data_IF_409044889280
#
_entry.id   IF_409044889280
#
_cell.length_a   1.000
_cell.length_b   1.000
_cell.length_c   1.000
_cell.angle_alpha   90.00
_cell.angle_beta   90.00
_cell.angle_gamma   90.00
#
_symmetry.space_group_name_H-M   'P 1'
#
loop_
_entity.id
_entity.type
_entity.pdbx_description
1 polymer ?
#
# COMPACT_ATOMS: atom_id res chain seq x y z
N UNK A 1 2.68 -16.42 17.14
CA UNK A 1 2.76 -15.48 15.80
C UNK A 1 2.38 -14.17 15.47
N UNK A 2 2.98 -13.04 15.41
CA UNK A 2 3.10 -11.96 15.81
C UNK A 2 1.95 -11.34 14.66
N UNK A 3 0.97 -10.36 15.20
CA UNK A 3 0.36 -9.76 14.26
C UNK A 3 0.88 -9.07 13.16
N UNK A 4 0.38 -8.91 12.14
CA UNK A 4 1.45 -8.08 11.16
C UNK A 4 0.41 -7.28 10.45
N UNK A 5 0.61 -5.98 10.16
CA UNK A 5 0.05 -5.07 8.93
C UNK A 5 0.93 -4.51 7.82
N UNK A 6 0.60 -5.11 6.59
CA UNK A 6 0.93 -4.59 5.37
C UNK A 6 0.57 -3.24 4.81
N UNK A 7 0.85 -2.50 4.61
CA UNK A 7 1.37 -1.23 3.31
C UNK A 7 1.56 -1.54 1.78
N UNK A 8 0.73 -1.81 1.16
CA UNK A 8 1.22 -0.90 -0.23
C UNK A 8 1.19 0.37 -0.35
N UNK A 9 1.98 0.52 -1.42
CA UNK A 9 2.73 1.63 -2.21
C UNK A 9 2.14 1.76 -3.55
N UNK A 10 1.56 1.93 -4.13
CA UNK A 10 2.04 2.66 -5.71
C UNK A 10 2.36 3.90 -6.14
N UNK A 11 3.56 3.86 -6.93
CA UNK A 11 3.85 4.64 -7.81
C UNK A 11 4.32 5.40 -8.78
N UNK A 12 4.53 6.31 -9.68
CA UNK A 12 4.70 6.38 -11.04
C UNK A 12 6.01 5.82 -11.56
N UNK A 13 6.25 4.56 -11.86
CA UNK A 13 7.28 4.63 -12.19
C UNK A 13 8.00 5.08 -13.69
N UNK A 14 6.78 5.62 -14.26
CA UNK A 14 7.50 6.26 -15.95
C UNK A 14 8.43 7.10 -15.71
N UNK A 15 9.11 7.70 -14.86
CA UNK A 15 10.34 8.49 -14.97
C UNK A 15 11.80 7.73 -14.96
N UNK A 16 10.95 6.51 -14.49
CA UNK A 16 12.49 5.55 -14.07
C UNK A 16 12.74 4.61 -15.60
N UNK A 17 11.85 4.61 -16.32
CA UNK A 17 11.59 3.35 -17.28
C UNK A 17 13.13 3.35 -18.35
N UNK A 18 13.90 2.66 -17.71
CA UNK A 18 15.09 1.77 -18.75
C UNK A 18 14.64 -0.13 -18.39
N UNK A 19 14.17 -0.43 -19.18
CA UNK A 19 14.57 -1.72 -19.51
C UNK A 19 13.88 -2.77 -17.93
N UNK A 20 13.03 -4.32 -18.35
CA UNK A 20 12.92 -5.11 -19.44
C UNK A 20 11.59 -5.73 -19.31
N UNK A 21 11.48 -6.17 -21.01
CA UNK A 21 9.97 -7.15 -20.88
C UNK A 21 10.98 -8.55 -20.15
N UNK A 22 10.22 -9.32 -19.02
CA UNK A 22 10.59 -10.41 -18.32
C UNK A 22 9.99 -10.22 -16.93
N UNK A 23 8.63 -10.71 -16.44
CA UNK A 23 8.14 -11.53 -15.51
C UNK A 23 6.75 -11.08 -14.96
N UNK A 24 6.14 -11.95 -15.91
CA UNK A 24 4.14 -11.72 -15.59
C UNK A 24 4.03 -12.04 -14.30
N UNK A 25 3.05 -11.83 -13.65
CA UNK A 25 2.71 -11.94 -12.32
C UNK A 25 2.72 -10.96 -11.67
N UNK A 26 3.68 -9.37 -11.66
CA UNK A 26 3.85 -8.45 -10.82
C UNK A 26 3.37 -7.02 -11.44
N UNK A 27 2.47 -5.84 -10.29
CA UNK A 27 2.89 -4.90 -10.99
C UNK A 27 4.23 -4.09 -9.88
N UNK A 28 5.22 -3.83 -10.83
CA UNK A 28 6.59 -3.62 -10.30
C UNK A 28 6.39 -1.56 -9.70
N UNK A 29 5.36 -1.48 -9.86
CA UNK A 29 5.43 0.31 -9.14
C UNK A 29 4.83 0.00 -7.98
N UNK A 30 4.32 -1.65 -7.56
CA UNK A 30 3.59 -1.59 -5.98
C UNK A 30 5.08 -2.10 -5.27
N UNK A 31 5.06 -1.20 -3.92
CA UNK A 31 6.27 -1.05 -3.37
C UNK A 31 4.77 -1.91 -1.84
N UNK A 32 5.71 -2.89 -1.66
CA UNK A 32 5.28 -3.81 -0.17
C UNK A 32 6.08 -3.15 1.15
N UNK A 33 5.24 -2.41 1.99
CA UNK A 33 5.84 -2.27 3.33
C UNK A 33 5.43 -3.43 4.51
N UNK A 34 6.45 -4.17 5.21
CA UNK A 34 6.05 -5.08 6.36
C UNK A 34 6.08 -4.28 7.80
N UNK A 35 4.90 -4.06 8.21
CA UNK A 35 5.18 -3.61 9.28
C UNK A 35 4.75 -4.09 10.40
N UNK A 36 5.09 -4.77 11.77
CA UNK A 36 4.43 -5.52 12.78
C UNK A 36 3.86 -4.53 14.05
N UNK A 37 2.41 -4.63 14.19
CA UNK A 37 1.80 -3.86 14.93
C UNK A 37 1.12 -2.65 14.79
N UNK A 38 1.35 -2.78 13.65
CA UNK A 38 0.83 -1.51 13.10
C UNK A 38 -0.83 -1.67 12.41
N UNK A 39 -1.83 -1.39 13.45
CA UNK A 39 -3.25 -1.21 13.28
C UNK A 39 -4.06 -0.09 13.98
N UNK A 40 -5.31 -0.11 13.20
CA UNK A 40 -6.25 0.97 14.02
C UNK A 40 -5.67 2.37 13.72
N UNK A 41 -5.67 3.06 14.87
CA UNK A 41 -5.21 4.47 15.16
C UNK A 41 -3.98 4.84 14.81
N UNK A 42 -3.31 3.62 14.66
CA UNK A 42 -1.70 4.04 14.44
C UNK A 42 -1.62 3.83 12.69
N UNK A 43 -1.96 2.71 12.43
CA UNK A 43 -2.31 2.71 10.81
C UNK A 43 -2.82 4.16 9.67
N UNK A 44 -3.76 4.53 10.70
CA UNK A 44 -4.44 5.72 10.30
C UNK A 44 -3.38 6.68 9.96
N UNK A 45 -2.86 7.05 11.25
CA UNK A 45 -1.76 7.85 11.42
C UNK A 45 -0.68 8.17 10.03
N UNK A 46 -0.09 6.63 10.14
CA UNK A 46 1.02 6.27 9.25
C UNK A 46 0.37 6.68 7.92
N UNK A 47 -0.79 6.49 7.65
CA UNK A 47 -1.59 6.63 6.18
C UNK A 47 -1.42 8.22 5.80
N UNK A 48 -1.98 9.08 7.22
CA UNK A 48 -1.95 10.16 6.78
C UNK A 48 -0.62 10.96 6.31
N UNK A 49 0.36 10.30 7.28
CA UNK A 49 1.88 10.95 7.52
C UNK A 49 2.41 10.50 5.63
N UNK A 50 2.06 9.69 5.33
CA UNK A 50 2.68 8.92 4.25
C UNK A 50 2.25 10.05 2.76
N UNK A 51 0.43 10.33 2.66
CA UNK A 51 0.13 11.43 1.70
C UNK A 51 0.79 12.65 2.13
N UNK A 52 0.74 13.33 3.51
CA UNK A 52 0.99 14.12 3.62
C UNK A 52 2.67 14.95 2.77
N UNK A 53 3.09 13.32 3.01
CA UNK A 53 4.96 13.75 2.67
C UNK A 53 5.08 13.78 1.48
N UNK A 54 3.68 12.51 1.10
CA UNK A 54 4.44 12.25 -0.33
C UNK A 54 3.48 13.91 -0.93
N UNK A 55 2.66 14.24 -1.00
CA UNK A 55 1.98 15.48 -1.40
C UNK A 55 3.10 16.60 -1.33
N UNK A 56 3.83 17.16 0.26
CA UNK A 56 4.92 17.99 0.23
C UNK A 56 6.39 18.08 -0.79
N UNK A 57 6.25 17.24 -0.93
CA UNK A 57 7.46 16.55 -2.15
C UNK A 57 7.03 16.45 -3.60
N UNK A 58 6.26 16.58 -4.08
CA UNK A 58 5.39 17.08 -5.38
C UNK A 58 6.48 18.44 -5.95
N UNK A 59 6.97 19.10 -6.59
CA UNK A 59 7.84 19.77 -7.32
C UNK A 59 7.40 20.03 -8.46
N UNK A 60 7.12 21.16 -9.31
CA UNK A 60 6.92 21.13 -10.41
C UNK A 60 8.20 21.89 -11.02
N UNK A 61 9.08 21.33 -12.16
CA UNK A 61 10.15 22.13 -12.91
C UNK A 61 9.81 21.82 -14.48
N UNK A 62 10.33 22.87 -15.43
CA UNK A 62 9.91 23.08 -16.72
C UNK A 62 8.74 22.58 -16.98
N UNK A 63 7.80 22.89 -16.16
CA UNK A 63 6.49 22.32 -16.74
C UNK A 63 5.89 21.28 -16.35
N UNK A 64 7.11 20.14 -15.69
CA UNK A 64 6.66 18.88 -15.93
C UNK A 64 6.85 18.69 -13.88
N UNK A 65 5.78 17.57 -13.26
CA UNK A 65 5.25 17.55 -12.26
C UNK A 65 6.38 16.39 -11.77
N UNK A 66 7.77 16.72 -10.72
CA UNK A 66 8.34 15.20 -10.49
C UNK A 66 7.54 15.17 -8.30
N UNK A 67 7.92 13.70 -8.60
CA UNK A 67 7.58 13.90 -6.68
C UNK A 67 8.96 13.27 -6.10
N UNK A 68 9.75 14.03 -5.32
CA UNK A 68 10.75 13.48 -4.54
C UNK A 68 10.67 12.32 -3.37
N UNK A 69 9.36 12.23 -2.82
CA UNK A 69 9.30 11.39 -1.95
C UNK A 69 10.09 9.90 -1.97
N UNK A 70 10.45 9.55 -0.48
CA UNK A 70 11.08 8.49 -0.28
C UNK A 70 10.30 7.51 -1.20
N UNK A 71 9.12 7.07 -0.64
CA UNK A 71 8.43 6.14 -1.87
C UNK A 71 8.74 5.99 -3.53
N UNK A 72 8.87 7.43 -3.93
CA UNK A 72 9.02 7.53 -5.56
C UNK A 72 10.51 7.36 -5.34
N UNK A 73 11.52 7.40 -4.87
CA UNK A 73 12.89 7.39 -4.82
C UNK A 73 13.02 6.21 -4.80
N UNK A 74 12.51 4.86 -3.49
CA UNK A 74 12.68 3.74 -3.71
C UNK A 74 12.55 3.34 -4.64
N UNK A 75 11.41 3.28 -5.07
CA UNK A 75 11.41 2.58 -6.71
C UNK A 75 12.50 2.69 -7.20
N UNK A 76 12.91 4.07 -7.49
CA UNK A 76 14.61 3.90 -8.07
C UNK A 76 15.53 3.24 -7.83
N UNK A 77 15.70 2.98 -6.51
CA UNK A 77 17.11 2.67 -6.44
C UNK A 77 16.82 0.57 -6.41
N UNK A 78 15.76 0.59 -5.96
CA UNK A 78 14.96 -1.21 -6.58
C UNK A 78 15.79 -1.60 -8.36
N UNK A 79 15.99 -0.64 -8.92
CA UNK A 79 16.23 -0.72 -10.33
C UNK A 79 17.67 -0.69 -10.10
N UNK A 80 18.58 0.04 -9.58
CA UNK A 80 19.57 0.54 -9.55
C UNK A 80 20.68 -0.80 -8.75
N UNK A 81 20.50 -1.69 -8.11
CA UNK A 81 21.12 -2.41 -7.37
C UNK A 81 22.90 -2.22 -7.90
N UNK A 82 23.37 -1.70 -7.57
CA UNK A 82 25.35 -1.91 -7.14
C UNK A 82 24.87 -2.22 -6.04
N UNK A 83 26.21 -2.72 -5.32
CA UNK A 83 26.52 -2.53 -4.16
C UNK A 83 26.73 -1.21 -3.12
N UNK A 84 27.20 -0.30 -3.85
CA UNK A 84 28.17 1.12 -3.37
C UNK A 84 26.78 2.07 -3.05
N UNK A 85 25.23 1.68 -3.73
CA UNK A 85 24.27 2.97 -3.29
C UNK A 85 23.57 2.68 -2.03
N UNK A 86 24.12 2.09 -1.33
CA UNK A 86 23.11 1.73 0.09
C UNK A 86 22.99 3.36 1.25
N UNK A 87 23.88 3.85 0.73
CA UNK A 87 23.62 5.41 1.65
C UNK A 87 22.51 6.32 1.10
N UNK A 88 21.87 6.07 -0.46
CA UNK A 88 20.10 7.17 -0.50
C UNK A 88 19.59 6.19 -0.16
N UNK A 89 19.53 4.88 -0.16
CA UNK A 89 18.21 4.20 0.59
C UNK A 89 18.64 4.08 1.66
N UNK A 90 19.18 4.12 2.64
CA UNK A 90 19.63 4.11 4.35
C UNK A 90 18.48 5.86 4.56
N UNK A 91 18.60 7.02 3.92
CA UNK A 91 18.54 8.13 4.10
C UNK A 91 16.97 7.82 4.09
N UNK A 92 16.66 7.48 2.59
CA UNK A 92 15.27 7.16 2.24
C UNK A 92 14.51 6.41 3.19
N UNK A 93 14.88 5.18 3.68
CA UNK A 93 14.66 4.38 4.75
C UNK A 93 14.67 5.02 6.07
N UNK A 94 15.31 6.06 6.43
CA UNK A 94 15.05 6.59 7.68
C UNK A 94 14.45 7.54 7.93
N UNK A 95 14.06 8.41 6.60
CA UNK A 95 12.62 9.53 6.39
C UNK A 95 11.26 8.82 6.38
N UNK A 96 11.49 7.48 6.07
CA UNK A 96 9.91 6.29 5.78
C UNK A 96 9.81 6.09 7.60
N UNK A 97 10.83 5.72 7.88
CA UNK A 97 10.52 5.49 9.66
C UNK A 97 10.21 6.72 10.54
N UNK A 98 10.72 7.95 10.04
CA UNK A 98 9.47 9.35 10.59
C UNK A 98 8.42 9.28 10.46
N UNK A 99 7.77 8.69 8.97
CA UNK A 99 6.75 9.06 8.32
C UNK A 99 5.73 7.16 9.41
N UNK A 100 6.30 6.29 8.92
CA UNK A 100 5.63 4.75 9.50
C UNK A 100 7.07 4.44 10.08
N UNK A 101 6.55 3.55 11.70
CA UNK A 101 7.93 3.63 12.26
C UNK A 101 7.84 1.63 11.65
N UNK A 102 9.06 1.08 10.97
CA UNK A 102 8.72 -0.27 9.58
C UNK A 102 9.86 -1.36 10.50
N UNK A 103 9.04 -1.96 10.59
CA UNK A 103 9.63 -3.66 10.82
C UNK A 103 10.49 -4.16 9.81
N UNK A 104 9.99 -3.97 8.53
CA UNK A 104 11.28 -3.91 7.64
C UNK A 104 10.99 -3.73 6.38
N UNK A 105 11.81 -3.27 5.28
CA UNK A 105 11.16 -3.68 4.04
C UNK A 105 11.17 -4.80 3.26
N UNK A 106 9.83 -5.50 2.32
CA UNK A 106 10.33 -6.26 1.69
C UNK A 106 9.81 -6.49 0.20
N UNK A 107 10.78 -6.67 -0.66
CA UNK A 107 10.16 -6.72 -2.13
C UNK A 107 9.37 -8.22 -2.23
N UNK A 108 8.96 -8.51 -1.29
CA UNK A 108 7.41 -9.39 -1.83
C UNK A 108 6.62 -8.76 -1.58
N UNK A 109 6.33 -8.79 -3.03
CA UNK A 109 4.81 -8.80 -4.13
C UNK A 109 4.10 -9.35 -2.73
N UNK A 110 2.74 -8.39 -2.61
CA UNK A 110 1.47 -9.23 -2.72
C UNK A 110 1.49 -10.49 -3.51
N UNK A 111 1.33 -11.83 -2.30
CA UNK A 111 0.98 -13.04 -3.17
C UNK A 111 -0.35 -13.04 -2.86
N UNK A 112 -1.47 -12.33 -4.22
CA UNK A 112 -2.67 -12.42 -4.27
C UNK A 112 -2.78 -14.11 -5.41
N UNK A 113 -3.19 -15.02 -4.60
CA UNK A 113 -3.12 -15.92 -4.67
C UNK A 113 -4.07 -16.76 -5.70
N UNK A 114 -5.72 -15.79 -5.79
CA UNK A 114 -6.74 -16.11 -6.85
C UNK A 114 -7.32 -14.64 -6.85
N UNK A 115 -8.14 -14.35 -7.90
CA UNK A 115 -9.31 -12.87 -8.69
C UNK A 115 -10.24 -13.51 -7.36
N UNK A 116 -10.17 -14.15 -6.67
CA UNK A 116 -11.26 -14.51 -5.56
C UNK A 116 -11.23 -14.35 -4.70
N UNK A 117 -9.62 -14.06 -4.42
CA UNK A 117 -9.26 -14.35 -2.90
C UNK A 117 -7.90 -13.55 -2.96
N UNK A 118 -7.92 -12.29 -3.20
CA UNK A 118 -7.09 -10.82 -3.59
C UNK A 118 -6.01 -10.95 -1.97
N UNK A 119 -6.29 -11.19 -1.50
CA UNK A 119 -5.29 -11.16 0.07
C UNK A 119 -5.65 -12.77 1.04
N UNK A 120 -4.75 -13.74 0.52
CA UNK A 120 -5.11 -14.82 1.12
C UNK A 120 -3.79 -14.78 2.33
N UNK A 121 -4.66 -15.23 3.09
CA UNK A 121 -4.23 -15.61 4.69
C UNK A 121 -2.80 -15.90 4.83
N UNK A 122 -2.01 -15.05 4.86
CA UNK A 122 -0.66 -15.11 5.88
C UNK A 122 -1.36 -14.53 6.91
N UNK A 123 -0.42 -14.58 8.24
CA UNK A 123 -0.77 -13.69 9.58
C UNK A 123 -0.67 -12.29 9.49
N UNK A 124 -1.63 -11.93 8.54
CA UNK A 124 -2.00 -10.22 8.23
C UNK A 124 -3.82 -10.10 9.29
N UNK A 125 -3.09 -9.32 9.60
CA UNK A 125 -3.94 -8.66 10.35
C UNK A 125 -5.14 -7.27 9.91
N UNK A 126 -4.28 -6.61 9.34
CA UNK A 126 -4.84 -5.42 8.36
C UNK A 126 -3.89 -5.15 7.23
N UNK A 127 -4.26 -4.63 6.30
CA UNK A 127 -3.43 -3.75 5.03
C UNK A 127 -3.74 -2.64 4.89
N UNK A 128 -2.78 -1.61 4.86
CA UNK A 128 -3.23 -0.42 3.99
C UNK A 128 -2.87 -0.07 2.67
N UNK A 129 -3.62 0.24 2.23
CA UNK A 129 -3.13 0.76 0.32
C UNK A 129 -3.21 2.00 -0.01
N UNK A 130 -1.83 2.48 -0.46
CA UNK A 130 -1.90 4.17 -0.59
C UNK A 130 -1.35 4.03 -2.71
N UNK A 131 -1.83 4.62 -3.10
CA UNK A 131 -1.98 4.41 -4.60
C UNK A 131 -1.78 5.98 -4.82
N UNK A 132 -0.30 6.37 -5.32
CA UNK A 132 0.27 7.94 -5.17
C UNK A 132 0.97 7.86 -7.22
N UNK A 133 0.11 7.12 -7.41
CA UNK A 133 0.16 7.03 -9.20
C UNK A 133 -0.22 8.22 -9.91
N UNK A 134 -0.78 8.68 -9.22
CA UNK A 134 -1.13 10.39 -9.45
C UNK A 134 -1.19 11.34 -8.12
N UNK A 135 -0.08 11.89 -8.83
CA UNK A 135 0.85 12.57 -7.41
C UNK A 135 -0.14 13.69 -6.78
N UNK A 136 -0.99 14.13 -7.63
CA UNK A 136 -2.39 15.21 -7.57
C UNK A 136 -3.36 14.86 -6.84
N UNK A 137 -3.41 12.92 -7.16
CA UNK A 137 -4.98 13.14 -7.17
C UNK A 137 -4.74 11.17 -5.97
N UNK A 138 -3.64 11.57 -4.92
CA UNK A 138 -3.66 9.88 -3.87
C UNK A 138 -4.58 9.62 -3.62
N UNK A 139 -4.89 8.26 -3.54
CA UNK A 139 -6.07 7.38 -3.98
C UNK A 139 -5.79 6.40 -2.20
N UNK A 140 -6.59 6.17 -1.36
CA UNK A 140 -6.26 4.86 -0.45
C UNK A 140 -7.31 3.71 -0.24
N UNK A 141 -7.14 2.68 0.93
CA UNK A 141 -7.81 1.86 1.52
C UNK A 141 -7.37 1.40 2.73
N UNK A 142 -8.27 0.93 3.11
CA UNK A 142 -7.85 0.19 4.46
C UNK A 142 -9.08 -0.99 3.61
N UNK A 143 -8.14 -2.49 4.12
CA UNK A 143 -8.30 -3.64 3.66
C UNK A 143 -8.05 -5.32 5.06
N UNK A 144 -9.44 -5.63 5.13
CA UNK A 144 -9.64 -6.54 6.17
C UNK A 144 -8.82 -8.16 5.61
N UNK A 145 -8.19 -8.77 5.57
CA UNK A 145 -7.40 -10.03 4.56
C UNK A 145 -8.74 -10.95 5.21
N UNK A 146 -9.42 -11.22 6.41
CA UNK A 146 -10.43 -12.01 6.66
C UNK A 146 -9.79 -13.10 7.42
N UNK A 147 -8.36 -13.28 8.30
CA UNK A 147 -7.70 -14.34 8.44
C UNK A 147 -8.12 -14.55 9.59
N UNK A 148 -7.78 -15.61 10.24
CA UNK A 148 -8.24 -15.85 11.45
C UNK A 148 -7.59 -15.65 12.95
N UNK A 149 -6.62 -14.26 12.81
CA UNK A 149 -5.63 -13.65 13.26
C UNK A 149 -6.06 -12.66 13.97
N UNK A 150 -7.02 -11.76 13.53
CA UNK A 150 -8.07 -10.92 13.85
C UNK A 150 -8.81 -10.79 14.95
N UNK A 151 -8.70 -9.80 15.67
CA UNK A 151 -9.36 -9.85 17.05
C UNK A 151 -11.04 -9.32 16.61
N UNK A 152 -11.68 -10.07 17.46
CA UNK A 152 -13.41 -10.07 17.14
C UNK A 152 -13.71 -8.97 16.85
N UNK A 153 -13.66 -7.68 17.45
CA UNK A 153 -14.03 -6.60 16.61
C UNK A 153 -13.34 -6.11 15.34
N UNK A 154 -12.84 -5.92 14.73
CA UNK A 154 -12.50 -6.36 13.51
C UNK A 154 -12.76 -7.34 12.70
N UNK A 155 -13.76 -8.59 13.18
CA UNK A 155 -14.31 -9.05 12.42
C UNK A 155 -15.71 -9.32 11.89
N UNK A 156 -16.06 -7.97 12.49
CA UNK A 156 -17.71 -7.34 11.75
C UNK A 156 -17.34 -6.44 10.76
N UNK A 157 -16.08 -6.43 9.91
CA UNK A 157 -15.84 -5.90 8.95
C UNK A 157 -16.25 -7.02 7.84
N UNK A 158 -16.59 -6.53 6.71
CA UNK A 158 -16.65 -7.10 5.15
C UNK A 158 -15.05 -7.43 4.87
N UNK A 159 -14.55 -8.38 4.94
CA UNK A 159 -13.62 -9.10 4.65
C UNK A 159 -12.95 -8.69 3.01
N UNK A 160 -11.85 -8.16 2.63
CA UNK A 160 -11.60 -7.68 1.25
C UNK A 160 -12.11 -6.63 0.66
N UNK A 161 -13.25 -5.97 1.39
CA UNK A 161 -13.55 -4.38 0.84
C UNK A 161 -12.94 -3.84 1.11
N UNK A 162 -13.30 -2.54 0.24
CA UNK A 162 -12.03 -1.33 0.43
C UNK A 162 -12.74 -0.59 1.28
N UNK A 163 -12.07 -0.06 2.71
CA UNK A 163 -12.66 0.82 3.56
C UNK A 163 -11.90 2.10 3.48
N UNK A 164 -12.89 3.43 3.71
CA UNK A 164 -12.44 4.20 4.11
C UNK A 164 -11.99 4.29 6.00
N UNK A 165 -11.18 5.66 6.22
CA UNK A 165 -10.83 5.75 7.71
C UNK A 165 -11.74 5.56 8.71
N UNK A 166 -12.75 5.80 8.54
CA UNK A 166 -14.04 5.95 9.50
C UNK A 166 -14.12 4.58 9.77
N UNK A 167 -14.44 4.12 8.44
CA UNK A 167 -15.13 2.92 8.65
C UNK A 167 -14.10 2.01 9.31
N UNK A 168 -13.08 1.67 8.91
CA UNK A 168 -12.33 0.93 9.42
C UNK A 168 -11.95 1.12 11.28
N UNK A 169 -12.25 2.58 11.40
CA UNK A 169 -11.69 3.04 13.28
C UNK A 169 -12.77 2.61 13.68
N UNK A 170 -13.85 2.37 13.45
CA UNK A 170 -15.42 1.82 14.12
C UNK A 170 -14.80 0.14 14.54
N UNK A 171 -14.03 -0.97 14.44
CA UNK A 171 -13.77 -1.53 14.83
C UNK A 171 -13.11 -1.80 16.17
N UNK A 172 -12.32 -0.51 16.16
CA UNK A 172 -11.08 0.30 17.58
C UNK A 172 -12.32 1.37 18.07
N UNK A 173 -11.77 0.75 19.42
CA UNK A 173 -12.46 1.64 20.61
C UNK A 173 -11.70 2.96 20.33
N UNK A 174 -11.15 3.80 21.88
CA UNK A 174 -10.65 4.86 22.36
C UNK A 174 -9.67 5.39 21.28
N UNK A 175 -9.40 6.35 20.79
CA UNK A 175 -8.15 6.63 20.52
C UNK A 175 -7.07 6.87 21.47
N UNK A 176 -5.57 6.48 21.08
CA UNK A 176 -4.86 6.08 22.04
C UNK A 176 -4.76 7.92 23.15
N UNK A 177 -4.55 7.72 24.38
CA UNK A 177 -4.74 8.04 25.46
C UNK A 177 -3.46 9.50 25.28
N UNK A 178 -1.96 9.19 24.58
CA UNK A 178 -1.21 10.14 24.28
C UNK A 178 -1.79 10.99 23.13
N UNK A 179 -2.94 10.94 22.22
CA UNK A 179 -3.23 11.83 21.24
C UNK A 179 -3.58 12.91 21.82
N UNK A 180 -3.56 14.18 21.54
CA UNK A 180 -4.43 15.72 21.62
C UNK A 180 -5.65 15.40 21.20
N UNK A 181 -6.30 16.50 22.32
CA UNK A 181 -7.77 16.39 21.94
C UNK A 181 -8.21 16.04 20.63
N UNK A 182 -8.05 16.86 19.83
CA UNK A 182 -8.11 17.16 18.54
C UNK A 182 -7.24 16.36 17.10
N UNK A 183 -6.49 15.33 17.56
CA UNK A 183 -6.04 14.70 16.86
C UNK A 183 -6.07 14.19 15.99
N UNK A 184 -7.33 13.26 16.28
CA UNK A 184 -7.88 12.37 15.49
C UNK A 184 -8.56 12.99 14.86
N UNK A 185 -9.25 14.28 14.88
CA UNK A 185 -10.01 15.40 14.08
C UNK A 185 -9.09 15.20 12.44
N UNK A 186 -8.34 16.03 13.65
CA UNK A 186 -7.35 16.41 12.76
C UNK A 186 -6.98 15.79 11.47
N UNK A 187 -6.57 14.49 11.80
CA UNK A 187 -6.55 13.65 11.14
C UNK A 187 -7.57 13.00 10.24
N UNK A 188 -8.43 13.19 10.52
CA UNK A 188 -9.98 12.89 9.61
C UNK A 188 -10.45 14.18 8.68
N UNK A 189 -9.60 15.34 9.01
CA UNK A 189 -9.72 16.43 8.02
C UNK A 189 -8.76 16.49 6.91
N UNK A 190 -7.69 15.69 7.70
CA UNK A 190 -6.48 15.54 6.10
C UNK A 190 -7.01 14.70 5.22
N UNK A 191 -7.54 13.87 5.98
CA UNK A 191 -7.94 12.55 4.63
C UNK A 191 -9.06 12.84 4.15
N UNK A 192 -10.11 14.26 4.15
CA UNK A 192 -11.39 13.78 3.75
C UNK A 192 -11.29 14.31 2.14
N UNK A 193 -11.06 15.07 1.77
CA UNK A 193 -10.44 15.30 0.37
C UNK A 193 -9.42 14.14 -0.58
N UNK A 194 -8.71 12.97 -0.22
CA UNK A 194 -8.51 11.94 -0.44
C UNK A 194 -9.20 10.69 -0.64
N UNK A 195 -9.38 9.99 -2.40
CA UNK A 195 -10.23 9.59 -2.68
C UNK A 195 -10.40 8.11 -1.95
N UNK A 196 -11.08 7.62 -1.70
CA UNK A 196 -11.29 5.98 -1.57
C UNK A 196 -10.90 5.47 -3.02
N UNK A 197 -10.01 3.74 -2.92
CA UNK A 197 -9.44 3.37 -3.95
C UNK A 197 -11.31 2.22 -4.22
N UNK A 198 -12.07 1.98 -5.42
CA UNK A 198 -12.52 1.32 -6.00
C UNK A 198 -11.87 0.15 -5.53
N UNK A 199 -13.26 -1.17 -5.38
CA UNK A 199 -12.63 -2.34 -5.92
C UNK A 199 -12.17 -2.72 -7.15
N UNK A 200 -12.50 -2.43 -8.01
CA UNK A 200 -11.75 -2.34 -9.64
C UNK A 200 -10.39 -2.17 -9.44
N UNK A 201 -10.46 -0.66 -9.01
CA UNK A 201 -8.82 0.06 -8.87
C UNK A 201 -7.59 -0.28 -7.94
N UNK A 202 -8.26 -1.39 -7.07
CA UNK A 202 -7.39 -2.68 -6.18
C UNK A 202 -7.27 -3.87 -6.79
N UNK A 203 -8.00 -4.24 -7.75
CA UNK A 203 -7.84 -5.13 -8.63
C UNK A 203 -6.72 -4.96 -9.37
N UNK A 204 -6.81 -3.62 -10.64
CA UNK A 204 -5.49 -3.19 -11.19
C UNK A 204 -4.39 -3.00 -10.69
N UNK A 205 -4.65 -2.71 -9.66
CA UNK A 205 -2.96 -2.53 -8.37
C UNK A 205 -2.73 -3.46 -8.78
N UNK A 206 -3.19 -4.81 -8.28
CA UNK A 206 -2.30 -6.39 -8.04
C UNK A 206 -2.36 -6.99 -9.27
N UNK A 207 -3.88 -6.89 -9.98
CA UNK A 207 -3.67 -8.07 -11.37
C UNK A 207 -3.60 -6.95 -12.41
N UNK A 208 -2.46 -7.34 -13.57
CA UNK A 208 -2.63 -6.51 -14.69
C UNK A 208 -3.41 -7.31 -15.35
N UNK A 209 -4.00 -5.57 -16.25
CA UNK A 209 -4.50 -6.62 -17.39
C UNK A 209 -4.62 -7.48 -18.46
N UNK A 210 -3.36 -7.85 -18.43
CA UNK A 210 -2.67 -9.41 -19.33
C UNK A 210 -3.42 -10.48 -18.95
N UNK A 211 -3.66 -10.59 -17.62
CA UNK A 211 -4.26 -11.66 -16.52
C UNK A 211 -5.79 -11.82 -17.02
N UNK A 212 -6.44 -11.02 -17.50
CA UNK A 212 -8.05 -10.75 -17.27
C UNK A 212 -8.64 -11.33 -18.20
N UNK A 213 -7.40 -11.31 -19.44
CA UNK A 213 -7.82 -12.01 -21.12
C UNK A 213 -7.51 -13.37 -20.99
N UNK A 214 -7.33 -14.16 -19.92
CA UNK A 214 -6.58 -15.89 -20.02
C UNK A 214 -8.42 -16.15 -19.02
N UNK A 215 -9.10 -16.55 -20.65
CA UNK A 215 -10.38 -17.66 -20.63
C UNK A 215 -10.22 -18.93 -20.21
N UNK A 216 -10.68 -19.34 -19.05
CA UNK A 216 -10.61 -20.65 -18.27
C UNK A 216 -10.93 -21.76 -19.16
N UNK A 217 -11.76 -21.86 -20.57
CA UNK A 217 -12.18 -22.50 -20.99
C UNK A 217 -10.91 -23.59 -22.43
N UNK A 218 -9.76 -23.41 -22.54
CA UNK A 218 -8.82 -23.89 -22.98
C UNK A 218 -7.93 -25.14 -22.55
N UNK A 219 -7.94 -25.67 -21.22
CA UNK A 219 -7.45 -26.15 -20.70
C UNK A 219 -8.14 -27.65 -20.24
N UNK A 220 -8.86 -28.23 -21.26
CA UNK A 220 -10.20 -29.26 -20.96
C UNK A 220 -10.27 -30.24 -22.62
N UNK A 221 -9.45 -30.01 -23.16
CA UNK A 221 -9.52 -30.87 -24.34
C UNK A 221 -7.58 -31.52 -24.60
N UNK A 222 -7.25 -31.62 -23.70
CA UNK A 222 -6.01 -32.82 -24.19
C UNK A 222 -5.54 -33.97 -23.22
N UNK A 223 -6.85 -34.80 -22.83
CA UNK A 223 -6.66 -36.12 -22.86
C UNK A 223 -7.69 -36.65 -23.41
N UNK A 224 -7.93 -37.28 -24.73
CA UNK A 224 -7.98 -38.80 -24.94
C UNK A 224 -7.18 -38.95 -26.21
#
# INVERSE_FOLDING_TARGET
>A
MGERHLIYVRVDDKIYQNRTDEEIYYNRNVIGIHVQWLLGYSAFNSLVNMIDFHKKNIVAADGKKVNFSPFQLMASDFLHRSAENYTNAEKILQSLYTVCPITGFWEASAKILHKTDFFYYDNNTGITVADFLNFDEPKYCFIIPGTAFINNDVRILEPCTPLDAKTYLTAFGEPPKGWPDNHLTMLLNKISEVKLLSKEELYDIFISDKTLSYEPDKALYRTL
#
